data_IF_384415899971
#
_entry.id   IF_384415899971
#
_cell.length_a   1.000
_cell.length_b   1.000
_cell.length_c   1.000
_cell.angle_alpha   90.00
_cell.angle_beta   90.00
_cell.angle_gamma   90.00
#
_symmetry.space_group_name_H-M   'P 1'
#
loop_
_entity.id
_entity.type
_entity.pdbx_description
1 polymer ?
#
# COMPACT_ATOMS: atom_id res chain seq x y z
N UNK A 1 15.29 -8.86 2.81
CA UNK A 1 13.65 -9.10 1.91
C UNK A 1 13.90 -9.05 0.33
N UNK A 2 13.29 -9.58 0.00
CA UNK A 2 13.11 -9.72 -2.07
C UNK A 2 12.38 -8.26 -2.05
N UNK A 3 13.31 -7.43 -3.43
CA UNK A 3 12.96 -6.21 -3.71
C UNK A 3 11.26 -6.08 -4.00
N UNK A 4 10.48 -7.45 -4.60
CA UNK A 4 9.47 -7.31 -5.23
C UNK A 4 8.54 -7.32 -3.67
N UNK A 5 8.89 -8.41 -2.85
CA UNK A 5 8.52 -8.28 -1.50
C UNK A 5 8.48 -7.05 -0.76
N UNK A 6 9.25 -5.87 -0.76
CA UNK A 6 9.27 -4.62 -0.28
C UNK A 6 8.27 -3.61 -1.21
N UNK A 7 8.27 -3.93 -2.35
CA UNK A 7 7.14 -3.61 -3.38
C UNK A 7 5.76 -3.48 -3.13
N UNK A 8 5.49 -4.69 -2.76
CA UNK A 8 4.25 -5.59 -2.69
C UNK A 8 3.84 -5.08 -1.63
N UNK A 9 4.39 -4.94 -0.36
CA UNK A 9 4.24 -4.31 0.90
C UNK A 9 4.47 -2.66 1.07
N UNK A 10 4.96 -2.14 -0.08
CA UNK A 10 4.77 -0.78 0.21
C UNK A 10 3.05 -0.36 -0.71
N UNK A 11 3.12 -1.09 -1.74
CA UNK A 11 2.11 -1.20 -2.69
C UNK A 11 0.62 -1.55 -1.69
N UNK A 12 0.24 -2.55 -0.83
CA UNK A 12 -0.55 -2.98 -0.28
C UNK A 12 -1.04 -1.81 0.36
N UNK A 13 0.55 -0.88 1.80
CA UNK A 13 0.39 -0.25 2.83
C UNK A 13 -0.24 0.91 1.92
N UNK A 14 -0.18 1.37 0.70
CA UNK A 14 -0.42 2.55 -0.29
C UNK A 14 -2.18 2.58 -0.42
N UNK A 15 -2.43 1.26 -1.13
CA UNK A 15 -3.62 1.37 -0.85
C UNK A 15 -4.79 1.19 0.43
N UNK A 16 -4.16 0.50 1.36
CA UNK A 16 -4.77 0.97 2.71
C UNK A 16 -4.86 1.93 3.00
N UNK A 17 -4.05 2.51 3.14
CA UNK A 17 -3.84 4.28 3.55
C UNK A 17 -4.66 5.03 2.49
N UNK A 18 -4.59 4.87 1.48
CA UNK A 18 -5.14 5.35 0.06
C UNK A 18 -7.19 5.26 0.80
N UNK A 19 -7.75 4.29 0.81
CA UNK A 19 -8.49 3.83 1.03
C UNK A 19 -9.47 4.35 2.41
N UNK A 20 -8.41 4.55 3.12
CA UNK A 20 -8.69 5.32 4.94
C UNK A 20 -8.87 6.68 4.25
N UNK A 21 -8.09 7.07 3.59
CA UNK A 21 -8.21 8.81 3.79
C UNK A 21 -9.38 9.17 2.41
N UNK A 22 -9.75 8.44 1.47
CA UNK A 22 -10.88 8.97 0.55
C UNK A 22 -11.91 8.18 1.97
N UNK A 23 -12.16 7.21 2.25
CA UNK A 23 -13.44 7.42 2.97
C UNK A 23 -13.68 8.40 4.04
N UNK A 24 -12.48 8.76 4.80
CA UNK A 24 -12.61 10.42 5.64
C UNK A 24 -12.76 11.03 5.09
N UNK A 25 -12.31 11.00 3.69
CA UNK A 25 -12.66 12.67 2.56
C UNK A 25 -14.58 12.50 2.00
N UNK A 26 -14.70 11.23 1.62
CA UNK A 26 -15.95 10.73 1.36
C UNK A 26 -16.88 11.33 2.91
N UNK A 27 -16.94 11.24 3.92
CA UNK A 27 -17.69 11.41 5.30
C UNK A 27 -17.41 13.30 5.48
N UNK A 28 -16.10 13.38 5.32
CA UNK A 28 -15.85 15.24 5.26
C UNK A 28 -17.20 16.21 4.42
N UNK A 29 -17.09 15.65 3.20
CA UNK A 29 -17.57 16.15 2.10
C UNK A 29 -19.47 15.80 2.54
N UNK A 30 -20.02 14.91 2.83
CA UNK A 30 -21.52 15.04 3.55
C UNK A 30 -21.48 16.07 4.76
N UNK A 31 -20.40 15.53 5.54
CA UNK A 31 -20.42 17.01 6.66
C UNK A 31 -20.10 18.44 6.05
N UNK A 32 -19.50 19.13 5.48
CA UNK A 32 -19.35 19.98 4.71
C UNK A 32 -20.61 20.39 4.20
N UNK A 33 -21.68 19.87 3.48
CA UNK A 33 -22.83 20.08 3.26
C UNK A 33 -23.34 20.74 3.95
N UNK A 34 -23.67 20.95 5.28
CA UNK A 34 -24.04 21.27 6.53
C UNK A 34 -23.27 22.03 8.11
N UNK A 35 -22.05 22.26 7.20
CA UNK A 35 -21.46 22.92 7.47
C UNK A 35 -19.92 23.59 7.59
N UNK A 36 -19.68 24.85 7.49
CA UNK A 36 -18.75 25.36 7.31
C UNK A 36 -17.23 25.28 7.34
N UNK A 37 -16.66 25.31 6.36
CA UNK A 37 -15.19 24.87 6.59
C UNK A 37 -14.26 25.51 7.59
N UNK A 38 -13.51 25.25 8.48
CA UNK A 38 -12.63 25.64 9.76
C UNK A 38 -11.31 25.62 9.01
N UNK A 39 -10.63 26.31 9.45
CA UNK A 39 -9.16 26.65 9.82
C UNK A 39 -8.26 25.24 10.12
N UNK A 40 -9.24 24.50 11.05
CA UNK A 40 -8.81 23.30 11.70
C UNK A 40 -8.74 21.98 10.63
N UNK A 41 -9.76 22.28 10.25
CA UNK A 41 -9.95 21.34 8.97
C UNK A 41 -9.52 21.53 7.37
N UNK A 42 -8.95 22.05 7.85
CA UNK A 42 -7.99 22.58 6.29
C UNK A 42 -6.59 22.11 6.71
N UNK A 43 -5.96 22.22 8.37
CA UNK A 43 -4.64 21.81 8.76
C UNK A 43 -4.80 20.01 8.83
N UNK A 44 -6.09 19.49 8.76
CA UNK A 44 -6.23 18.03 8.88
C UNK A 44 -5.94 17.74 7.11
N UNK A 45 -6.61 18.24 6.40
CA UNK A 45 -6.88 17.73 4.92
C UNK A 45 -4.88 17.86 4.00
N UNK A 46 -4.37 19.22 4.96
CA UNK A 46 -2.66 18.95 4.39
C UNK A 46 -2.41 17.99 5.23
N UNK A 47 -2.74 17.38 6.05
CA UNK A 47 -2.18 16.60 6.70
C UNK A 47 -1.95 15.08 6.24
N UNK A 48 -3.18 14.92 5.67
CA UNK A 48 -3.33 13.48 5.00
C UNK A 48 -2.93 13.64 3.47
N UNK A 49 -2.76 15.00 2.94
CA UNK A 49 -2.41 15.04 1.61
C UNK A 49 -0.93 15.03 1.80
N UNK A 50 -0.58 15.48 2.78
CA UNK A 50 1.21 15.36 3.16
C UNK A 50 1.82 13.77 3.14
N UNK A 51 0.81 13.20 3.81
CA UNK A 51 0.93 11.82 4.62
C UNK A 51 0.78 10.95 2.82
N UNK A 52 -0.27 11.17 2.33
CA UNK A 52 0.14 9.97 0.94
C UNK A 52 0.50 10.24 0.26
N UNK A 53 1.40 11.89 0.07
CA UNK A 53 2.77 11.65 -0.49
C UNK A 53 4.11 11.10 -0.20
N UNK A 54 4.29 11.14 1.29
CA UNK A 54 5.33 10.31 1.54
C UNK A 54 4.97 8.48 1.44
N UNK A 55 4.14 8.10 1.51
CA UNK A 55 3.81 7.07 0.97
C UNK A 55 3.20 6.48 -0.33
N UNK A 56 3.21 7.67 -1.38
CA UNK A 56 3.51 7.37 -2.47
C UNK A 56 4.92 7.57 -3.11
N UNK A 57 5.80 8.23 -2.40
CA UNK A 57 7.01 8.54 -2.43
C UNK A 57 8.12 7.27 -2.22
N UNK A 58 7.51 6.73 -1.17
CA UNK A 58 7.63 5.13 -0.73
C UNK A 58 7.52 3.70 -1.43
N UNK A 59 6.17 4.39 -2.55
CA UNK A 59 5.88 2.87 -3.18
C UNK A 59 6.91 3.78 -4.29
N UNK A 60 6.93 4.52 -4.91
CA UNK A 60 7.69 5.02 -5.97
C UNK A 60 9.46 4.57 -5.99
N UNK A 61 10.15 4.76 -4.92
CA UNK A 61 11.05 4.34 -4.45
C UNK A 61 11.55 3.07 -4.68
N UNK A 62 10.63 2.21 -4.28
CA UNK A 62 10.11 0.47 -4.25
C UNK A 62 9.76 -0.12 -6.03
N UNK A 63 9.35 0.50 -6.36
CA UNK A 63 9.36 0.39 -7.75
C UNK A 63 10.24 0.83 -8.67
N UNK A 64 10.88 1.84 -8.41
CA UNK A 64 12.42 2.62 -9.30
C UNK A 64 13.44 1.30 -9.12
N UNK A 65 13.68 1.26 -7.58
CA UNK A 65 14.04 -0.18 -7.11
C UNK A 65 14.10 -1.85 -7.75
N UNK A 66 12.86 -2.36 -8.31
CA UNK A 66 12.00 -2.87 -9.05
C UNK A 66 12.52 -2.73 -10.53
N UNK A 67 12.67 -1.38 -10.97
CA UNK A 67 12.42 -1.23 -12.60
C UNK A 67 14.17 -1.20 -12.93
N UNK A 68 14.88 -0.70 -11.88
CA UNK A 68 16.18 -0.47 -12.23
C UNK A 68 17.00 -2.09 -12.02
N UNK A 69 16.16 -3.28 -11.14
CA UNK A 69 17.00 -4.25 -10.79
C UNK A 69 17.53 -4.06 -9.85
N UNK A 70 17.72 -3.60 -9.23
CA UNK A 70 19.03 -3.46 -7.96
C UNK A 70 18.62 -4.86 -7.09
N UNK A 71 19.90 -5.00 -6.04
CA UNK A 71 20.26 -5.85 -5.70
C UNK A 71 20.36 -7.51 -5.88
N UNK A 72 19.12 -8.51 -5.87
CA UNK A 72 19.30 -9.78 -6.24
C UNK A 72 19.03 -9.93 -7.56
N UNK A 73 18.24 -9.15 -8.16
CA UNK A 73 17.61 -8.94 -9.69
C UNK A 73 18.92 -8.39 -10.68
N UNK A 74 20.02 -7.59 -10.26
CA UNK A 74 20.75 -6.75 -10.98
C UNK A 74 21.44 -7.82 -12.62
N UNK A 75 21.45 -9.25 -11.67
CA UNK A 75 21.76 -10.38 -12.85
C UNK A 75 20.62 -10.72 -13.59
N UNK A 76 19.60 -10.51 -13.83
CA UNK A 76 17.78 -10.76 -14.86
C UNK A 76 17.78 -9.60 -15.64
N UNK A 77 18.24 -8.06 -14.90
CA UNK A 77 18.51 -6.62 -15.89
C UNK A 77 18.62 -6.85 -16.70
N UNK A 78 17.80 -6.57 -17.87
CA UNK A 78 18.38 -6.81 -19.54
C UNK A 78 18.76 -5.26 -19.73
N UNK A 79 18.94 -4.64 -18.79
CA UNK A 79 19.72 -3.49 -19.02
C UNK A 79 21.45 -2.90 -18.15
N UNK A 80 22.05 -4.34 -17.89
CA UNK A 80 23.43 -4.27 -17.45
C UNK A 80 23.90 -2.99 -17.47
N UNK A 81 24.15 -2.97 -19.03
CA UNK A 81 25.50 -1.74 -19.63
C UNK A 81 24.74 -0.50 -19.97
N UNK A 82 24.14 0.00 -19.59
CA UNK A 82 22.97 0.98 -20.27
C UNK A 82 22.97 0.78 -22.02
N UNK A 83 23.52 -0.03 -22.90
CA UNK A 83 23.39 -0.11 -24.02
C UNK A 83 22.74 -1.08 -24.78
N UNK A 84 21.95 -1.82 -24.21
CA UNK A 84 20.25 -2.65 -24.34
C UNK A 84 19.95 -1.55 -24.53
N UNK A 85 18.83 -1.59 -25.36
CA UNK A 85 17.59 -0.96 -25.53
C UNK A 85 16.71 -1.68 -25.21
N UNK A 86 15.38 -1.17 -24.35
CA UNK A 86 14.25 -1.88 -24.04
C UNK A 86 13.36 -2.33 -25.33
N UNK A 87 13.05 -3.29 -24.82
CA UNK A 87 12.49 -4.16 -26.03
C UNK A 87 10.81 -3.84 -25.14
N UNK A 88 10.45 -2.43 -25.56
CA UNK A 88 8.99 -1.82 -25.65
C UNK A 88 7.97 -2.37 -25.22
N UNK A 89 7.27 -3.39 -26.36
CA UNK A 89 6.34 -4.38 -26.48
C UNK A 89 6.07 -5.32 -25.56
N UNK A 90 7.42 -6.26 -25.13
CA UNK A 90 8.12 -7.11 -24.08
C UNK A 90 7.60 -6.95 -22.80
N UNK A 91 8.28 -5.74 -22.67
CA UNK A 91 8.20 -4.70 -21.35
C UNK A 91 6.69 -4.51 -20.97
N UNK A 92 5.95 -3.58 -21.59
CA UNK A 92 4.67 -3.72 -21.77
C UNK A 92 3.63 -4.56 -21.40
N UNK A 93 3.97 -5.63 -21.63
CA UNK A 93 3.23 -7.03 -21.58
C UNK A 93 3.58 -7.14 -20.24
N UNK A 94 5.01 -7.49 -19.80
CA UNK A 94 5.39 -7.44 -18.61
C UNK A 94 5.08 -6.51 -17.13
N UNK A 95 5.08 -5.13 -18.06
CA UNK A 95 4.30 -4.30 -16.62
C UNK A 95 3.19 -4.13 -16.66
N UNK A 96 2.49 -4.72 -17.10
CA UNK A 96 0.95 -4.89 -17.95
C UNK A 96 0.62 -6.43 -16.62
N UNK A 97 1.35 -7.27 -16.78
CA UNK A 97 1.14 -8.57 -16.39
C UNK A 97 2.02 -8.44 -14.44
N UNK A 98 2.56 -8.06 -14.16
CA UNK A 98 3.38 -6.81 -12.45
C UNK A 98 1.58 -6.30 -12.01
N UNK A 99 1.45 -5.20 -12.83
CA UNK A 99 0.07 -4.43 -12.08
C UNK A 99 -0.91 -5.10 -11.95
N UNK A 100 -1.25 -6.08 -13.08
CA UNK A 100 -2.42 -6.96 -12.39
C UNK A 100 -2.10 -8.06 -11.67
N UNK A 101 -1.50 -8.29 -11.45
CA UNK A 101 -1.34 -9.70 -10.28
C UNK A 101 -1.26 -8.82 -8.99
N UNK A 102 -0.52 -7.37 -8.97
CA UNK A 102 0.10 -6.97 -7.89
C UNK A 102 -1.53 -6.30 -7.51
N UNK A 103 -2.18 -5.67 -8.50
CA UNK A 103 -3.61 -5.05 -7.83
C UNK A 103 -4.29 -6.06 -7.47
N UNK A 104 -4.10 -7.85 -7.68
CA UNK A 104 -5.05 -8.79 -6.97
C UNK A 104 -4.58 -9.03 -5.63
N UNK A 105 -2.89 -8.99 -5.53
CA UNK A 105 -2.69 -9.20 -3.97
C UNK A 105 -2.81 -8.51 -3.26
N UNK A 106 -3.14 -6.71 -4.03
CA UNK A 106 -3.29 -5.91 -2.97
C UNK A 106 -5.13 -6.26 -2.20
N UNK A 107 -5.90 -5.96 -3.47
CA UNK A 107 -6.87 -6.97 -3.09
C UNK A 107 -7.45 -7.55 -1.93
N UNK A 108 -6.53 -9.08 -2.26
CA UNK A 108 -6.39 -10.32 -1.26
C UNK A 108 -6.17 -10.06 -0.16
N UNK A 109 -5.25 -8.75 0.04
CA UNK A 109 -4.88 -8.40 1.56
C UNK A 109 -5.41 -7.69 2.02
N UNK A 110 -6.16 -6.72 1.59
CA UNK A 110 -7.26 -5.82 1.97
C UNK A 110 -8.54 -6.72 2.58
N UNK A 111 -8.51 -7.95 2.15
CA UNK A 111 -9.93 -8.64 2.79
C UNK A 111 -11.20 -8.34 1.80
N UNK A 112 -10.67 -8.52 0.19
CA UNK A 112 -11.00 -8.71 -0.93
C UNK A 112 -12.42 -7.70 -0.92
N UNK A 113 -12.22 -6.08 -0.68
CA UNK A 113 -13.18 -5.17 -0.68
C UNK A 113 -12.52 -4.73 -1.61
N UNK A 114 -13.33 -3.21 -1.96
CA UNK A 114 -13.26 -2.26 -2.94
C UNK A 114 -12.45 -2.28 -3.98
N UNK A 115 -12.16 -3.59 -4.78
CA UNK A 115 -11.59 -4.13 -5.96
C UNK A 115 -11.10 -2.65 -6.72
N UNK A 116 -12.78 -2.28 -7.20
CA UNK A 116 -12.71 -1.45 -7.82
C UNK A 116 -11.83 0.48 -7.95
N UNK A 117 -11.99 0.34 -6.63
CA UNK A 117 -11.26 1.62 -5.92
C UNK A 117 -9.81 1.55 -6.10
N UNK A 118 -9.28 0.49 -5.83
CA UNK A 118 -7.91 -0.15 -5.38
C UNK A 118 -7.51 -0.31 -7.49
N UNK A 119 -8.42 -0.93 -8.13
CA UNK A 119 -7.54 -0.99 -9.38
C UNK A 119 -8.06 0.40 -10.27
N UNK A 120 -8.78 1.15 -9.82
CA UNK A 120 -8.93 2.78 -10.64
C UNK A 120 -7.78 3.26 -9.81
N UNK A 121 -7.53 3.53 -8.55
CA UNK A 121 -6.15 4.20 -7.85
C UNK A 121 -5.19 3.81 -8.26
N UNK A 122 -4.92 2.40 -8.46
CA UNK A 122 -3.27 1.97 -9.19
C UNK A 122 -3.50 2.33 -10.50
N UNK A 123 -4.53 1.73 -11.48
CA UNK A 123 -3.84 2.33 -12.98
C UNK A 123 -3.84 3.92 -13.10
N UNK A 124 -4.45 4.76 -12.23
CA UNK A 124 -4.20 6.10 -11.96
C UNK A 124 -2.61 6.67 -11.54
N UNK A 125 -2.08 5.74 -10.64
CA UNK A 125 -0.68 5.92 -10.05
C UNK A 125 0.33 5.38 -11.23
N UNK A 126 0.37 4.39 -11.32
CA UNK A 126 0.84 3.78 -12.51
C UNK A 126 0.65 3.98 -14.29
N UNK A 127 -0.31 4.83 -14.74
CA UNK A 127 -0.63 4.90 -16.51
C UNK A 127 -1.11 6.13 -15.96
N UNK A 128 -0.73 7.19 -17.29
CA UNK A 128 -1.31 8.08 -17.11
C UNK A 128 -2.87 7.94 -17.51
N UNK A 129 -3.76 9.39 -17.46
CA UNK A 129 -5.50 9.19 -17.88
C UNK A 129 -5.44 8.66 -18.97
N UNK A 130 -4.79 9.02 -19.56
CA UNK A 130 -4.70 8.14 -21.45
C UNK A 130 -4.66 7.16 -21.61
N UNK A 131 -3.47 6.08 -21.14
CA UNK A 131 -3.19 5.02 -20.72
C UNK A 131 -4.21 4.04 -19.43
N UNK A 132 -4.99 4.74 -18.88
CA UNK A 132 -6.09 3.95 -17.78
C UNK A 132 -7.41 3.40 -18.80
N UNK A 133 -7.29 1.94 -19.19
CA UNK A 133 -7.92 1.44 -19.70
C UNK A 133 -9.52 1.34 -18.56
N UNK A 134 -9.32 1.08 -17.40
CA UNK A 134 -10.03 1.00 -16.15
C UNK A 134 -11.16 2.21 -16.32
N UNK A 135 -10.46 3.32 -16.40
CA UNK A 135 -11.18 5.27 -15.87
C UNK A 135 -11.95 4.54 -17.78
N UNK A 136 -11.51 4.61 -18.61
CA UNK A 136 -12.28 4.44 -19.81
C UNK A 136 -13.42 3.63 -20.22
N UNK A 137 -13.09 2.11 -19.45
CA UNK A 137 -14.16 1.39 -19.69
C UNK A 137 -15.38 1.68 -18.46
N UNK A 138 -15.39 2.15 -17.71
CA UNK A 138 -15.78 2.49 -16.23
C UNK A 138 -17.05 3.44 -16.94
N UNK A 139 -16.43 4.57 -18.16
CA UNK A 139 -17.03 5.53 -18.32
C UNK A 139 -17.22 6.49 -17.32
N UNK A 140 -16.76 6.25 -16.16
CA UNK A 140 -17.13 7.14 -13.97
C UNK A 140 -15.99 8.47 -15.03
N UNK A 141 -16.96 9.50 -14.90
CA UNK A 141 -16.54 10.68 -14.71
C UNK A 141 -16.06 11.08 -12.93
N UNK A 142 -15.80 10.14 -11.91
CA UNK A 142 -16.01 10.42 -10.38
C UNK A 142 -14.91 11.90 -10.13
N UNK A 143 -13.80 11.46 -10.82
CA UNK A 143 -13.28 13.02 -10.49
C UNK A 143 -13.88 14.40 -10.96
N UNK A 144 -14.61 14.17 -11.84
CA UNK A 144 -15.99 15.61 -12.04
C UNK A 144 -16.82 15.93 -10.60
N UNK A 145 -16.96 15.18 -10.26
CA UNK A 145 -18.30 15.02 -8.58
C UNK A 145 -17.27 14.96 -7.93
N UNK A 146 -15.53 15.59 -7.64
CA UNK A 146 -14.83 15.03 -6.50
C UNK A 146 -14.62 16.74 -6.02
N UNK A 147 -14.65 17.11 -5.13
CA UNK A 147 -14.58 18.51 -4.55
C UNK A 147 -13.25 18.99 -4.97
N UNK A 148 -12.27 20.14 -5.31
CA UNK A 148 -11.38 20.89 -5.46
C UNK A 148 -10.20 20.40 -4.30
N UNK A 149 -10.63 19.95 -3.02
CA UNK A 149 -10.27 19.45 -1.46
C UNK A 149 -9.93 18.59 -1.79
N UNK A 150 -10.59 17.65 -1.56
CA UNK A 150 -10.66 16.08 -1.94
C UNK A 150 -9.86 15.35 -2.81
N UNK A 151 -9.71 16.56 -4.35
CA UNK A 151 -8.78 15.99 -5.36
C UNK A 151 -7.16 16.66 -5.12
N UNK A 152 -7.34 17.86 -3.97
CA UNK A 152 -5.86 18.01 -3.79
C UNK A 152 -5.20 17.07 -2.85
N UNK A 153 -5.94 16.52 -1.73
CA UNK A 153 -5.72 15.81 -0.83
C UNK A 153 -5.29 14.21 -1.22
N UNK A 154 -6.14 13.51 -2.56
CA UNK A 154 -6.11 12.16 -3.09
C UNK A 154 -5.18 12.26 -3.91
N UNK A 155 -5.03 13.18 -4.86
CA UNK A 155 -4.18 13.03 -5.61
C UNK A 155 -2.82 13.97 -6.38
N UNK A 156 -2.55 14.37 -4.96
CA UNK A 156 -1.83 15.81 -4.27
C UNK A 156 -1.56 16.45 -5.63
N UNK A 157 -0.89 17.80 -5.12
CA UNK A 157 -0.35 18.94 -6.18
C UNK A 157 0.30 18.96 -7.64
N UNK A 158 0.94 17.68 -7.74
CA UNK A 158 2.23 16.76 -8.51
C UNK A 158 1.84 16.55 -9.67
N UNK A 159 0.28 16.17 -9.76
CA UNK A 159 -0.31 15.34 -11.01
C UNK A 159 0.26 16.28 -12.62
N UNK A 160 0.85 15.71 -13.20
CA UNK A 160 1.15 15.91 -14.34
C UNK A 160 -0.06 15.83 -15.50
N UNK A 161 -1.49 16.70 -15.83
CA UNK A 161 -2.60 16.38 -16.43
C UNK A 161 -2.27 15.49 -17.57
N UNK A 162 -0.91 15.76 -18.48
CA UNK A 162 -1.27 15.12 -19.75
C UNK A 162 0.26 15.14 -20.40
N UNK A 163 1.35 13.91 -20.34
CA UNK A 163 2.06 13.76 -21.42
C UNK A 163 1.84 12.60 -21.64
N UNK A 164 1.12 13.10 -23.33
CA UNK A 164 1.04 12.49 -24.18
C UNK A 164 2.24 11.51 -25.13
N UNK A 165 3.44 12.20 -24.97
CA UNK A 165 4.75 11.63 -25.53
C UNK A 165 5.78 10.84 -23.96
N UNK A 166 5.79 10.72 -22.88
CA UNK A 166 6.45 10.67 -22.10
C UNK A 166 5.85 9.19 -21.60
N UNK A 167 6.46 8.00 -21.73
CA UNK A 167 5.80 6.91 -21.28
C UNK A 167 6.26 6.54 -19.70
N UNK A 168 6.43 7.47 -19.09
CA UNK A 168 6.62 7.12 -17.60
C UNK A 168 5.28 7.52 -16.91
N UNK A 169 5.53 6.81 -15.90
CA UNK A 169 4.16 6.31 -14.73
C UNK A 169 4.16 7.77 -13.61
N UNK A 170 2.97 8.20 -13.45
CA UNK A 170 2.90 9.02 -13.22
C UNK A 170 3.35 9.25 -11.43
N UNK A 171 3.33 7.73 -10.62
CA UNK A 171 4.03 7.72 -9.93
C UNK A 171 5.43 8.20 -9.42
N UNK A 172 6.35 8.33 -10.84
CA UNK A 172 7.91 9.12 -10.77
C UNK A 172 7.78 10.81 -10.76
N UNK A 173 7.07 11.05 -11.29
CA UNK A 173 6.65 12.55 -10.83
C UNK A 173 6.60 12.76 -9.97
N UNK A 174 5.92 12.24 -8.32
CA UNK A 174 6.76 12.50 -7.10
C UNK A 174 7.46 13.13 -6.67
N UNK A 175 8.47 12.14 -7.45
CA UNK A 175 10.13 12.01 -6.96
C UNK A 175 10.68 13.60 -7.35
N UNK A 176 10.18 13.72 -8.87
CA UNK A 176 10.68 15.08 -9.29
C UNK A 176 10.04 16.46 -8.98
N UNK A 177 8.75 16.30 -8.35
CA UNK A 177 7.96 17.62 -7.86
C UNK A 177 9.17 18.45 -6.97
N UNK A 178 9.38 19.58 -7.17
CA UNK A 178 10.19 20.62 -6.61
C UNK A 178 9.17 21.54 -5.71
N UNK A 179 7.59 21.08 -5.28
CA UNK A 179 6.60 21.50 -4.60
C UNK A 179 6.95 20.65 -3.34
N UNK A 180 7.62 19.34 -3.23
CA UNK A 180 7.56 18.64 -2.13
C UNK A 180 9.01 18.89 -1.34
N UNK A 181 8.63 19.09 -0.09
CA UNK A 181 10.16 18.94 0.90
C UNK A 181 10.17 17.42 1.00
N UNK A 182 11.39 16.62 0.12
CA UNK A 182 11.21 15.72 0.28
C UNK A 182 12.21 15.08 1.32
N UNK A 183 12.12 14.28 2.22
CA UNK A 183 13.05 13.51 2.90
C UNK A 183 13.81 12.55 2.51
N UNK A 184 15.00 12.77 2.11
CA UNK A 184 16.05 12.07 1.07
C UNK A 184 16.50 10.45 1.85
N UNK A 185 16.38 10.44 3.28
CA UNK A 185 16.23 9.39 3.72
C UNK A 185 15.19 8.08 3.74
N UNK A 186 14.06 8.74 3.17
CA UNK A 186 13.09 7.60 2.68
C UNK A 186 13.51 6.84 1.55
N UNK A 187 14.03 7.28 1.05
CA UNK A 187 14.66 6.46 -0.30
C UNK A 187 16.11 5.67 0.13
N UNK A 188 16.46 5.75 1.08
CA UNK A 188 17.23 4.66 1.82
C UNK A 188 17.00 3.95 2.52
N UNK A 189 15.49 4.00 2.64
CA UNK A 189 15.03 2.73 3.67
C UNK A 189 15.18 1.34 3.04
N UNK A 190 15.70 0.49 4.15
CA UNK A 190 15.60 -0.58 3.88
C UNK A 190 17.14 -1.36 2.93
N UNK A 191 17.86 0.01 2.65
CA UNK A 191 18.69 -0.72 1.43
C UNK A 191 20.24 -0.62 2.47
N UNK A 192 19.97 1.18 3.24
CA UNK A 192 21.00 1.88 4.31
C UNK A 192 20.29 1.73 5.74
N UNK A 193 21.88 1.44 6.55
CA UNK A 193 21.24 1.52 8.12
C UNK A 193 21.21 2.93 8.53
N UNK A 194 20.51 3.83 8.86
CA UNK A 194 21.02 5.11 9.82
C UNK A 194 21.19 4.85 10.96
N UNK A 195 21.53 6.01 11.67
CA UNK A 195 21.80 5.54 12.99
C UNK A 195 21.19 6.32 14.00
N UNK A 196 20.37 7.53 13.40
CA UNK A 196 19.05 7.90 13.86
C UNK A 196 17.73 7.72 12.89
N UNK A 197 16.59 7.49 13.09
CA UNK A 197 15.93 7.33 12.04
C UNK A 197 14.40 8.32 13.35
N UNK A 198 13.96 9.21 12.35
CA UNK A 198 12.50 9.64 13.33
C UNK A 198 11.33 8.73 13.34
N UNK A 199 10.86 9.00 14.34
CA UNK A 199 9.56 8.04 14.38
C UNK A 199 8.79 7.81 13.33
N UNK A 200 8.90 8.42 12.60
CA UNK A 200 7.79 8.35 10.94
C UNK A 200 8.67 7.47 10.12
N UNK A 201 10.17 7.63 9.91
CA UNK A 201 11.22 7.11 9.38
C UNK A 201 11.07 5.96 9.66
N UNK A 202 11.53 5.61 11.21
CA UNK A 202 11.18 4.19 11.81
C UNK A 202 9.98 3.77 11.71
N UNK A 203 8.75 4.28 12.00
CA UNK A 203 7.65 3.22 11.17
C UNK A 203 7.63 2.78 9.82
N UNK A 204 7.56 3.40 8.82
CA UNK A 204 8.06 3.31 7.77
C UNK A 204 9.06 1.99 7.31
N UNK A 205 10.40 2.04 7.85
CA UNK A 205 10.97 1.03 7.86
C UNK A 205 10.63 -0.17 8.71
N UNK A 206 9.77 0.22 9.79
CA UNK A 206 8.97 -1.37 10.34
C UNK A 206 8.34 -1.79 9.33
N UNK A 207 7.37 -1.13 8.62
CA UNK A 207 6.38 -1.64 8.02
C UNK A 207 7.42 -2.23 6.63
N UNK A 208 8.51 -1.56 5.40
CA UNK A 208 8.71 -2.71 4.51
C UNK A 208 10.20 -3.45 5.08
N UNK A 209 10.59 -3.41 6.16
CA UNK A 209 11.67 -4.22 6.22
C UNK A 209 11.49 -5.42 7.35
N UNK A 210 11.07 -5.05 7.98
CA UNK A 210 10.33 -5.87 8.83
C UNK A 210 9.65 -7.87 8.82
N UNK A 211 10.40 -8.67 8.99
CA UNK A 211 9.58 -9.51 8.43
C UNK A 211 8.38 -10.19 9.01
N UNK A 212 7.50 -10.77 8.38
CA UNK A 212 6.34 -11.13 8.68
C UNK A 212 5.86 -11.62 10.24
N UNK A 213 7.17 -12.47 10.70
CA UNK A 213 6.09 -12.96 12.16
C UNK A 213 6.43 -11.55 13.11
N UNK A 214 7.66 -10.87 12.76
CA UNK A 214 7.80 -9.49 13.89
C UNK A 214 7.28 -8.71 14.06
N UNK A 215 5.76 -8.14 12.99
CA UNK A 215 5.03 -7.40 12.55
C UNK A 215 4.03 -7.41 13.75
N UNK A 216 3.50 -8.62 14.04
CA UNK A 216 2.37 -8.63 15.48
C UNK A 216 3.13 -8.06 16.76
N UNK A 217 4.46 -8.29 16.95
CA UNK A 217 5.67 -8.03 18.00
C UNK A 217 5.64 -6.81 17.80
N UNK A 218 5.74 -5.54 16.92
CA UNK A 218 5.67 -4.59 16.85
C UNK A 218 4.42 -3.57 16.76
N UNK A 219 3.46 -4.57 16.98
CA UNK A 219 1.64 -4.20 16.70
C UNK A 219 1.78 -3.18 15.54
N UNK A 220 2.02 -3.89 14.56
CA UNK A 220 1.94 -3.38 13.41
C UNK A 220 1.41 -4.33 12.34
N UNK A 221 0.38 -3.84 11.14
CA UNK A 221 -0.24 -4.89 10.57
C UNK A 221 -0.94 -4.00 9.19
N UNK A 222 -0.66 -4.55 8.36
CA UNK A 222 -1.21 -4.34 7.02
C UNK A 222 -1.42 -4.60 6.35
N UNK A 223 -2.70 -5.04 6.03
CA UNK A 223 -3.72 -5.49 5.11
C UNK A 223 -3.89 -7.19 6.10
N UNK A 224 -3.97 -8.43 6.07
CA UNK A 224 -3.65 -9.93 6.42
C UNK A 224 -2.14 -9.45 7.05
N UNK A 225 -1.09 -9.06 6.68
CA UNK A 225 0.11 -9.46 6.77
C UNK A 225 0.10 -8.36 8.21
N UNK A 226 0.76 -9.24 9.14
CA UNK A 226 1.37 -9.25 10.57
C UNK A 226 -0.15 -9.06 11.74
N UNK A 227 -0.90 -9.89 11.04
CA UNK A 227 -2.11 -10.75 12.02
C UNK A 227 -1.95 -11.97 11.66
N UNK A 228 -2.60 -12.77 12.78
CA UNK A 228 -2.20 -14.35 13.11
C UNK A 228 -2.65 -14.93 12.12
N UNK A 229 -2.16 -16.35 11.74
CA UNK A 229 -2.73 -16.96 10.46
C UNK A 229 -3.85 -17.83 10.88
N UNK A 230 -4.26 -18.04 11.99
CA UNK A 230 -5.57 -18.41 12.73
C UNK A 230 -6.79 -17.83 12.91
N UNK A 231 -6.94 -16.98 12.32
CA UNK A 231 -7.70 -15.37 11.78
C UNK A 231 -8.36 -16.19 10.74
N UNK A 232 -7.81 -16.55 9.55
CA UNK A 232 -8.03 -16.81 7.68
C UNK A 232 -7.91 -18.36 7.76
N UNK A 233 -8.76 -18.54 6.64
CA UNK A 233 -9.21 -20.09 6.22
C UNK A 233 -7.59 -20.07 4.94
N UNK A 234 -7.77 -20.89 4.45
CA UNK A 234 -6.80 -21.68 3.43
C UNK A 234 -6.98 -20.36 2.30
N UNK A 235 -8.09 -19.80 1.91
CA UNK A 235 -8.87 -19.32 1.21
C UNK A 235 -8.22 -17.52 1.45
N UNK A 236 -7.45 -17.65 2.46
CA UNK A 236 -7.25 -16.17 3.16
C UNK A 236 -8.53 -15.07 3.56
N UNK A 237 -9.75 -15.85 3.37
CA UNK A 237 -11.28 -15.26 3.98
C UNK A 237 -11.08 -15.04 5.85
N UNK A 238 -11.83 -14.14 6.24
CA UNK A 238 -11.50 -14.62 7.54
C UNK A 238 -12.55 -15.23 8.00
N UNK A 239 -11.82 -15.85 9.52
CA UNK A 239 -12.56 -17.11 9.85
C UNK A 239 -13.52 -16.06 10.94
N UNK A 240 -15.00 -15.92 10.66
CA UNK A 240 -15.46 -15.56 12.06
C UNK A 240 -15.93 -16.41 13.16
N UNK A 241 -14.76 -16.16 13.98
CA UNK A 241 -14.49 -17.21 15.74
C UNK A 241 -15.94 -16.80 16.40
N UNK A 242 -17.11 -17.64 15.94
CA UNK A 242 -18.51 -17.21 16.83
C UNK A 242 -18.09 -17.71 18.35
N UNK A 243 -17.75 -16.24 19.28
CA UNK A 243 -16.93 -16.56 20.88
C UNK A 243 -18.13 -17.95 21.16
N UNK A 244 -17.24 -18.81 21.93
CA UNK A 244 -18.30 -19.96 22.76
C UNK A 244 -18.69 -19.21 23.97
N UNK A 245 -19.88 -19.37 23.78
CA UNK A 245 -21.11 -19.74 24.95
C UNK A 245 -20.46 -19.00 25.83
N UNK A 246 -20.39 -17.76 26.24
CA UNK A 246 -20.54 -17.23 28.03
C UNK A 246 -21.87 -16.92 28.15
N UNK A 247 -22.60 -18.32 29.08
CA UNK A 247 -24.13 -18.33 29.40
C UNK A 247 -25.07 -17.00 29.53
N UNK A 248 -25.89 -16.87 28.73
CA UNK A 248 -26.84 -15.61 28.86
C UNK A 248 -27.67 -15.30 29.91
N UNK A 249 -27.00 -15.96 31.03
CA UNK A 249 -27.31 -15.44 32.69
C UNK A 249 -26.49 -14.65 33.23
N UNK A 250 -24.87 -14.09 32.85
CA UNK A 250 -24.12 -13.05 33.22
C UNK A 250 -24.47 -11.71 32.79
N UNK A 251 -25.44 -11.68 31.89
CA UNK A 251 -26.04 -10.14 30.98
C UNK A 251 -26.79 -9.78 31.92
N UNK A 252 -27.94 -10.65 32.56
CA UNK A 252 -29.55 -10.50 33.63
C UNK A 252 -28.79 -9.24 34.41
N UNK A 253 -27.53 -9.20 35.23
CA UNK A 253 -27.45 -9.12 36.40
C UNK A 253 -26.81 -7.09 36.31
N UNK A 254 -26.39 -6.67 34.91
CA UNK A 254 -25.80 -5.56 34.94
C UNK A 254 -27.62 -4.51 34.08
N UNK A 255 -28.03 -5.21 34.10
CA UNK A 255 -29.38 -4.86 33.02
C UNK A 255 -30.34 -4.14 34.00
N UNK A 256 -30.08 -4.65 34.87
CA UNK A 256 -30.88 -3.91 36.40
C UNK A 256 -30.88 -2.82 37.17
N UNK A 257 -28.82 -2.26 36.83
CA UNK A 257 -28.44 -1.38 37.33
C UNK A 257 -28.75 0.28 36.66
N UNK A 258 -29.56 -0.25 35.51
CA UNK A 258 -29.74 1.08 34.47
C UNK A 258 -30.94 1.69 34.03
N UNK A 259 -32.02 1.61 34.74
CA UNK A 259 -33.19 1.81 34.72
C UNK A 259 -33.53 3.03 35.17
N UNK A 260 -33.36 4.32 34.69
CA UNK A 260 -33.72 5.38 34.94
C UNK A 260 -33.34 6.63 34.16
N UNK A 261 -33.90 6.63 32.87
CA UNK A 261 -34.15 7.66 32.04
C UNK A 261 -34.69 7.24 30.38
N UNK A 262 -36.13 7.78 30.34
CA UNK A 262 -36.93 8.14 29.37
C UNK A 262 -35.97 8.44 28.53
N UNK A 263 -36.49 7.73 26.93
CA UNK A 263 -37.13 8.06 26.07
C UNK A 263 -37.42 8.42 25.01
N UNK A 264 -36.72 7.98 23.58
CA UNK A 264 -37.78 8.05 22.54
C UNK A 264 -37.13 7.10 21.16
N UNK A 265 -38.63 6.64 21.22
CA UNK A 265 -39.24 6.27 19.29
C UNK A 265 -37.79 5.40 18.52
N UNK A 266 -37.69 4.34 18.65
CA UNK A 266 -38.27 2.83 17.58
C UNK A 266 -37.06 3.30 16.28
N UNK A 267 -36.40 2.59 15.95
CA UNK A 267 -35.51 1.77 14.84
C UNK A 267 -35.23 0.38 15.02
N UNK A 268 -35.79 -0.28 14.31
CA UNK A 268 -35.72 -1.69 14.35
C UNK A 268 -33.85 -2.07 14.57
N UNK A 269 -33.84 -2.65 15.65
CA UNK A 269 -32.16 -3.37 15.82
C UNK A 269 -32.52 -4.82 15.34
N UNK A 270 -32.27 -5.17 14.18
CA UNK A 270 -31.76 -6.16 13.08
C UNK A 270 -30.23 -5.88 13.22
N UNK A 271 -29.45 -6.52 14.00
CA UNK A 271 -28.08 -6.94 13.45
C UNK A 271 -26.94 -5.96 13.49
N UNK A 272 -27.27 -5.65 15.12
CA UNK A 272 -25.58 -4.77 15.97
C UNK A 272 -24.61 -6.23 16.59
N UNK A 273 -24.06 -6.79 15.00
CA UNK A 273 -23.22 -7.70 15.43
C UNK A 273 -21.81 -6.52 14.52
N UNK A 274 -21.15 -5.65 15.11
CA UNK A 274 -20.15 -4.54 14.81
C UNK A 274 -19.16 -5.07 13.71
N UNK A 275 -19.47 -4.81 12.51
CA UNK A 275 -18.82 -5.17 10.93
C UNK A 275 -17.54 -3.78 12.16
N UNK A 276 -16.56 -4.71 12.84
CA UNK A 276 -15.28 -4.66 12.51
C UNK A 276 -14.39 -4.38 11.86
N UNK A 277 -13.42 -3.41 11.51
CA UNK A 277 -12.63 -3.35 10.23
C UNK A 277 -11.62 -4.82 10.43
N UNK A 278 -11.59 -5.15 9.24
CA UNK A 278 -10.45 -6.44 9.01
C UNK A 278 -9.22 -5.99 9.68
N UNK A 279 -9.00 -5.18 9.87
CA UNK A 279 -7.05 -4.49 10.08
C UNK A 279 -7.49 -2.77 10.62
N UNK A 280 -6.55 -2.45 11.13
CA UNK A 280 -6.79 -1.65 12.20
C UNK A 280 -6.21 -0.21 11.45
N UNK A 281 -6.89 0.89 11.50
CA UNK A 281 -6.94 2.04 10.75
C UNK A 281 -5.23 2.30 10.74
N UNK A 282 -4.64 2.94 9.87
CA UNK A 282 -3.35 3.38 9.51
C UNK A 282 -2.65 5.07 10.70
N UNK A 283 -2.26 4.83 11.81
CA UNK A 283 -2.29 5.92 12.37
C UNK A 283 -0.59 6.68 11.79
N UNK A 284 -0.47 7.31 10.47
CA UNK A 284 0.95 7.91 10.89
C UNK A 284 1.16 8.93 11.96
N UNK A 285 3.29 8.04 12.75
CA UNK A 285 3.43 9.37 13.21
C UNK A 285 3.83 11.18 12.50
N UNK A 286 3.31 12.22 13.89
CA UNK A 286 3.55 12.95 12.71
C UNK A 286 4.98 13.77 12.12
N UNK A 287 5.43 14.09 10.91
CA UNK A 287 6.64 14.78 10.23
C UNK A 287 6.60 15.73 11.04
N UNK A 288 7.82 15.76 12.25
CA UNK A 288 7.97 16.87 12.56
C UNK A 288 9.71 17.19 11.84
N UNK A 289 9.63 18.28 11.84
CA UNK A 289 10.53 19.02 11.01
C UNK A 289 12.16 18.50 11.61
N UNK A 290 13.24 17.74 10.92
CA UNK A 290 14.31 16.94 11.42
C UNK A 290 15.37 18.31 12.59
N UNK A 291 15.14 17.66 13.67
CA UNK A 291 16.54 18.46 14.37
C UNK A 291 17.34 18.40 14.08
N UNK A 292 18.52 19.35 14.07
CA UNK A 292 20.15 19.16 13.54
C UNK A 292 20.71 18.07 14.30
N UNK A 293 19.84 17.05 15.45
CA UNK A 293 20.75 15.87 15.98
C UNK A 293 20.15 15.07 14.99
N UNK A 294 19.42 15.04 13.98
CA UNK A 294 18.48 14.17 13.08
C UNK A 294 19.09 14.05 11.59
N UNK A 295 19.86 15.45 11.49
CA UNK A 295 20.78 15.03 10.13
C UNK A 295 22.20 14.64 10.23
N UNK A 296 22.20 13.42 9.69
CA UNK A 296 23.72 12.85 9.58
C UNK A 296 24.41 13.58 8.71
N UNK A 297 25.87 14.10 9.12
CA UNK A 297 26.51 14.88 8.72
C UNK A 297 27.20 14.33 6.90
N UNK A 298 26.74 13.00 6.91
CA UNK A 298 27.46 12.31 5.61
C UNK A 298 25.98 11.30 5.77
N UNK A 299 26.06 11.20 4.45
CA UNK A 299 25.12 9.88 3.60
C UNK A 299 25.56 8.38 4.53
N UNK A 300 24.67 7.45 5.17
CA UNK A 300 25.34 6.07 6.22
C UNK A 300 25.91 5.17 4.96
N UNK A 301 27.40 4.98 5.26
CA UNK A 301 28.06 4.59 4.63
C UNK A 301 27.79 2.54 4.23
N UNK A 302 27.05 2.06 5.39
CA UNK A 302 26.82 0.89 5.25
C UNK A 302 25.66 0.31 4.86
N UNK A 303 25.97 -0.29 4.20
CA UNK A 303 25.04 -0.81 3.58
C UNK A 303 24.44 -2.12 4.31
N UNK A 304 22.75 -2.27 4.48
CA UNK A 304 22.89 -3.37 5.08
C UNK A 304 23.18 -4.25 4.16
N UNK A 305 23.41 -5.72 4.96
CA UNK A 305 24.08 -6.78 4.26
C UNK A 305 22.51 -7.59 3.86
N UNK A 306 22.99 -8.27 2.62
CA UNK A 306 21.81 -8.69 1.53
C UNK A 306 22.25 -10.25 2.51
N UNK A 307 20.30 -10.15 2.92
CA UNK A 307 20.46 -11.73 3.33
C UNK A 307 20.01 -12.52 2.30
N UNK A 308 20.84 -13.24 1.81
CA UNK A 308 20.51 -14.26 0.50
C UNK A 308 19.75 -15.36 1.91
N UNK A 309 18.24 -15.27 2.10
CA UNK A 309 17.50 -16.69 2.71
C UNK A 309 18.09 -17.91 1.86
N UNK A 310 18.47 -19.12 2.38
CA UNK A 310 19.03 -20.23 2.05
C UNK A 310 18.49 -20.85 0.78
N UNK A 311 19.51 -20.87 0.01
CA UNK A 311 19.33 -21.51 -1.58
C UNK A 311 18.28 -22.42 -1.84
N UNK A 312 18.16 -23.47 -0.58
CA UNK A 312 17.83 -24.62 -0.53
C UNK A 312 16.05 -24.42 -0.72
N UNK A 313 15.27 -23.84 -0.43
CA UNK A 313 13.79 -23.60 -1.02
C UNK A 313 13.82 -23.17 -2.33
N UNK A 314 14.55 -21.80 -2.67
CA UNK A 314 14.86 -21.98 -4.45
C UNK A 314 15.59 -23.11 -5.22
N UNK A 315 16.20 -23.99 -4.51
CA UNK A 315 16.83 -25.04 -5.13
C UNK A 315 15.54 -26.20 -5.20
N UNK A 316 14.92 -26.40 -4.18
CA UNK A 316 13.50 -27.37 -4.28
C UNK A 316 12.84 -27.40 -5.61
N UNK A 317 12.74 -26.00 -5.50
CA UNK A 317 11.09 -25.02 -6.26
C UNK A 317 12.13 -25.45 -7.77
N UNK A 318 13.44 -25.03 -7.90
CA UNK A 318 13.71 -25.39 -9.62
C UNK A 318 13.84 -26.92 -9.56
N UNK A 319 14.60 -27.78 -8.48
CA UNK A 319 14.52 -29.10 -8.68
C UNK A 319 13.09 -30.10 -9.26
N UNK A 320 12.01 -28.97 -8.43
CA UNK A 320 10.57 -29.61 -9.03
C UNK A 320 9.82 -29.21 -10.43
N UNK A 321 10.86 -27.89 -10.96
CA UNK A 321 10.43 -27.79 -12.08
C UNK A 321 11.13 -27.91 -13.26
N UNK A 322 12.61 -28.68 -13.07
CA UNK A 322 13.11 -29.29 -13.94
C UNK A 322 12.51 -30.12 -14.80
N UNK A 323 11.75 -31.44 -14.53
CA UNK A 323 11.14 -32.41 -15.20
C UNK A 323 10.21 -31.65 -16.34
N UNK A 324 9.50 -30.51 -15.45
CA UNK A 324 8.62 -29.69 -16.98
C UNK A 324 9.13 -28.87 -17.71
N UNK A 325 10.33 -28.77 -17.60
CA UNK A 325 11.56 -27.67 -18.11
C UNK A 325 11.56 -28.67 -19.16
N UNK A 326 12.49 -29.76 -19.11
CA UNK A 326 12.51 -31.05 -19.83
C UNK A 326 11.79 -31.51 -21.43
N UNK A 327 10.86 -31.86 -20.49
CA UNK A 327 9.74 -32.15 -21.16
C UNK A 327 8.96 -30.99 -22.58
N UNK A 328 9.34 -29.69 -21.39
CA UNK A 328 8.89 -28.71 -22.79
C UNK A 328 9.61 -28.61 -23.84
N UNK A 329 11.03 -29.00 -24.02
CA UNK A 329 12.41 -28.72 -24.11
C UNK A 329 12.47 -30.00 -25.56
N UNK A 330 12.11 -31.29 -24.96
CA UNK A 330 11.84 -32.00 -25.86
C UNK A 330 10.98 -32.09 -26.61
N UNK A 331 9.56 -31.73 -26.45
CA UNK A 331 8.82 -31.14 -27.39
C UNK A 331 8.63 -30.01 -28.64
N UNK A 332 9.74 -29.29 -28.15
CA UNK A 332 10.10 -28.31 -28.94
C UNK A 332 11.37 -29.13 -30.51
N UNK A 333 11.52 -29.76 -29.84
CA UNK A 333 13.09 -30.59 -30.86
C UNK A 333 11.86 -31.72 -31.68
N UNK A 334 10.69 -32.08 -31.37
CA UNK A 334 10.04 -32.96 -32.20
C UNK A 334 9.40 -32.19 -33.38
N UNK A 335 9.06 -30.56 -33.75
CA UNK A 335 8.91 -30.00 -34.67
C UNK A 335 9.54 -30.04 -35.76
#
# INVERSE_FOLDING_TARGET
MRVVDRFLRALIFYCQYYLQVASIMADRILDLQNKIKTRFGKKIEERYEANLRDVRLLLAKEYCSMLQGTGEYIKYHHNKLGTAKSLSKRDSVIFESVLRISTHIAWVALGRKSFQQIELELQRVFKSNTFNVVKHFLKTDFEKDMSAAEHSVLYGTCEHKEQILGIHSPLLAEINCDKNAINYRLFGLGDFEYPHLTSRLLYFKNILVTPEQQLDKVGLSIGIIGLPRDRFDTMLREVKKQSTSTSSASLRKIASRMSSSRSSAGKSTKGAFLNLPLYPDIVLPESRPDRSEDLADAFPGTPTPIKYKKNEQRLKWLRYAEPMRRKRLQSLKKK
#
